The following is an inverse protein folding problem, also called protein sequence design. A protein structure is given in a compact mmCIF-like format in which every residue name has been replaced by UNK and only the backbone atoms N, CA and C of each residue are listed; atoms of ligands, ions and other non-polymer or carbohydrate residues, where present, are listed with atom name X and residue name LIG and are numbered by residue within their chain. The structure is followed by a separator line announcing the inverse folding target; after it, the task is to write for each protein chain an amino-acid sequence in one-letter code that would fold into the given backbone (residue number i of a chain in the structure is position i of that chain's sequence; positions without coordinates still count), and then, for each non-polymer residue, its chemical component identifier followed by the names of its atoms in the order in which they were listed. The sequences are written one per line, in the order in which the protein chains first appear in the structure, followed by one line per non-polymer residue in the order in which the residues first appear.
data_IF_602849641168
#
_entry.id   IF_602849641168
#
_cell.length_a   1.000
_cell.length_b   1.000
_cell.length_c   1.000
_cell.angle_alpha   90.00
_cell.angle_beta   90.00
_cell.angle_gamma   90.00
#
_symmetry.space_group_name_H-M   'P 1'
#
loop_
_entity.id
_entity.type
_entity.pdbx_description
1 polymer ?
#
# COMPACT_ATOMS: atom_id res chain seq x y z
N UNK A 1 18.47 -11.02 5.96
CA UNK A 1 17.91 -10.85 4.32
C UNK A 1 16.43 -12.12 4.25
N UNK A 2 15.11 -10.93 3.70
CA UNK A 2 14.39 -11.90 3.80
C UNK A 2 13.34 -11.70 2.24
N UNK A 3 12.36 -12.53 1.90
CA UNK A 3 11.83 -12.54 0.78
C UNK A 3 10.71 -12.28 1.32
N UNK A 4 9.88 -11.25 0.38
CA UNK A 4 8.39 -10.74 0.58
C UNK A 4 7.85 -11.66 -0.57
N UNK A 5 6.71 -12.46 -0.24
CA UNK A 5 5.78 -13.37 -1.12
C UNK A 5 4.58 -12.17 -1.32
N UNK A 6 4.22 -11.90 -2.32
CA UNK A 6 2.91 -11.31 -2.40
C UNK A 6 1.49 -12.23 -3.26
N UNK A 7 0.66 -12.47 -2.57
CA UNK A 7 -0.09 -13.84 -2.97
C UNK A 7 -1.90 -12.72 -3.40
N UNK A 8 -2.14 -13.09 -4.17
CA UNK A 8 -3.63 -12.58 -4.42
C UNK A 8 -4.58 -13.80 -3.71
N UNK A 9 -5.39 -13.47 -2.62
CA UNK A 9 -6.44 -13.78 -2.35
C UNK A 9 -7.70 -13.96 -2.51
N UNK A 10 -8.25 -12.74 -3.37
CA UNK A 10 -9.21 -12.26 -3.96
C UNK A 10 -9.58 -11.37 -4.97
N UNK A 11 -10.24 -11.75 -6.01
CA UNK A 11 -10.49 -10.67 -6.72
C UNK A 11 -9.19 -9.78 -7.91
N UNK A 12 -8.11 -10.29 -7.95
CA UNK A 12 -6.98 -10.01 -8.68
C UNK A 12 -7.34 -10.75 -10.49
N UNK A 13 -6.89 -9.72 -11.21
CA UNK A 13 -7.02 -10.31 -12.57
C UNK A 13 -5.61 -9.29 -12.83
N UNK A 14 -4.62 -9.92 -13.01
CA UNK A 14 -3.50 -9.22 -14.40
C UNK A 14 -4.33 -8.67 -15.57
N UNK A 15 -3.64 -7.10 -15.85
CA UNK A 15 -3.95 -6.67 -16.99
C UNK A 15 -2.56 -7.05 -18.01
N UNK A 16 -1.30 -6.54 -16.81
CA UNK A 16 -0.17 -7.63 -17.81
C UNK A 16 0.54 -7.90 -16.81
N UNK A 17 0.15 -9.67 -16.76
CA UNK A 17 1.28 -10.19 -15.43
C UNK A 17 2.75 -9.78 -15.95
N UNK A 18 3.45 -9.58 -16.87
CA UNK A 18 4.93 -9.50 -17.11
C UNK A 18 5.58 -8.61 -16.32
N UNK A 19 4.92 -7.60 -16.47
CA UNK A 19 4.81 -6.03 -15.72
C UNK A 19 5.26 -6.26 -14.29
N UNK A 20 4.57 -7.31 -13.52
CA UNK A 20 4.32 -7.66 -12.07
C UNK A 20 5.85 -7.78 -11.63
N UNK A 21 6.41 -7.26 -10.42
CA UNK A 21 7.51 -7.59 -9.86
C UNK A 21 8.11 -6.50 -9.37
N UNK A 22 9.94 -6.22 -8.82
CA UNK A 22 10.31 -5.15 -9.09
C UNK A 22 10.35 -4.62 -10.08
N UNK A 23 10.33 -2.91 -9.81
CA UNK A 23 10.65 -1.58 -10.34
C UNK A 23 11.68 -0.94 -10.06
N UNK A 24 12.61 -1.16 -10.17
CA UNK A 24 14.06 -0.55 -9.32
C UNK A 24 13.49 -0.55 -7.44
N UNK A 25 13.24 0.48 -6.97
CA UNK A 25 12.90 0.44 -5.72
C UNK A 25 11.74 0.02 -5.23
N UNK A 26 10.30 0.18 -6.29
CA UNK A 26 9.18 -0.41 -6.08
C UNK A 26 9.03 -1.61 -6.28
N UNK A 27 7.66 -2.20 -5.46
CA UNK A 27 7.15 -3.59 -6.05
C UNK A 27 5.65 -3.14 -7.14
N UNK A 28 5.64 -3.22 -8.52
CA UNK A 28 4.48 -2.92 -8.94
C UNK A 28 3.12 -4.40 -9.21
N UNK A 29 2.13 -4.04 -9.05
CA UNK A 29 1.32 -5.11 -9.34
C UNK A 29 0.49 -4.82 -10.37
N UNK A 30 0.35 -5.37 -11.67
CA UNK A 30 -0.91 -5.09 -12.87
C UNK A 30 -2.14 -5.29 -12.17
N UNK A 31 -3.03 -4.49 -12.25
CA UNK A 31 -4.65 -5.12 -12.65
C UNK A 31 -4.98 -4.81 -13.16
N UNK A 32 -6.45 -5.33 -13.52
CA UNK A 32 -7.81 -4.83 -14.02
C UNK A 32 -8.11 -3.91 -13.31
N UNK A 33 -8.33 -2.56 -13.99
CA UNK A 33 -9.41 -2.02 -13.38
C UNK A 33 -11.03 -2.04 -13.06
N UNK A 34 -11.73 -1.69 -11.94
CA UNK A 34 -12.83 -1.86 -11.68
C UNK A 34 -13.45 -2.56 -10.77
N UNK A 35 -12.31 -3.95 -10.57
CA UNK A 35 -12.18 -4.74 -9.47
C UNK A 35 -11.64 -4.71 -8.38
N UNK A 36 -12.33 -4.97 -7.06
CA UNK A 36 -11.43 -4.95 -5.85
C UNK A 36 -10.60 -6.26 -5.36
N UNK A 37 -9.33 -6.23 -5.58
CA UNK A 37 -8.39 -7.39 -5.43
C UNK A 37 -8.07 -7.65 -4.28
N UNK A 38 -7.87 -8.24 -3.38
CA UNK A 38 -7.00 -8.90 -2.36
C UNK A 38 -6.01 -9.44 -2.14
N UNK A 39 -4.86 -9.13 -1.54
CA UNK A 39 -3.50 -9.65 -1.42
C UNK A 39 -3.40 -9.73 -0.16
N UNK A 40 -2.73 -11.02 0.54
CA UNK A 40 -1.90 -11.59 1.37
C UNK A 40 -0.21 -11.13 0.88
N UNK A 41 0.29 -10.46 1.83
CA UNK A 41 1.86 -10.11 1.69
C UNK A 41 2.64 -10.61 2.94
N UNK A 42 3.18 -11.91 2.61
CA UNK A 42 4.03 -12.59 3.23
C UNK A 42 5.38 -12.96 3.46
N UNK A 43 5.93 -12.71 5.15
CA UNK A 43 7.27 -13.07 4.62
C UNK A 43 8.19 -14.22 4.60
N UNK A 44 9.03 -14.89 4.26
CA UNK A 44 9.70 -15.69 3.98
C UNK A 44 10.97 -15.44 4.19
N UNK A 45 11.99 -16.51 5.07
CA UNK A 45 13.33 -16.57 5.03
C UNK A 45 13.92 -16.90 4.14
N UNK A 46 15.23 -15.79 3.68
CA UNK A 46 15.93 -15.97 2.57
C UNK A 46 16.09 -17.29 1.75
N UNK A 47 15.69 -17.71 0.46
CA UNK A 47 15.65 -18.88 -0.02
C UNK A 47 14.31 -19.64 0.04
N UNK A 48 12.92 -19.09 0.34
CA UNK A 48 12.01 -19.41 -0.06
C UNK A 48 11.16 -20.33 0.65
N UNK A 49 11.91 -21.34 1.85
CA UNK A 49 11.74 -22.48 2.36
C UNK A 49 10.15 -21.78 3.52
N UNK A 50 10.58 -21.09 4.34
CA UNK A 50 9.64 -21.23 5.87
C UNK A 50 9.23 -19.74 5.74
N UNK A 51 8.02 -19.79 6.26
CA UNK A 51 7.45 -17.97 6.79
C UNK A 51 8.19 -17.57 8.15
N UNK A 52 8.40 -16.27 7.94
CA UNK A 52 9.12 -16.11 9.37
C UNK A 52 8.48 -14.41 9.39
N UNK A 53 8.60 -14.33 11.16
CA UNK A 53 8.13 -13.13 11.72
C UNK A 53 9.20 -12.30 11.25
N UNK A 54 8.75 -10.79 10.56
CA UNK A 54 9.94 -9.54 10.36
C UNK A 54 9.61 -8.80 11.40
N UNK A 55 10.34 -7.95 12.22
CA UNK A 55 10.70 -6.56 13.24
C UNK A 55 10.44 -5.10 12.75
N UNK A 56 9.53 -4.84 13.01
CA UNK A 56 9.95 -2.92 13.06
C UNK A 56 10.22 -2.57 11.19
N UNK A 57 9.16 -2.97 10.24
CA UNK A 57 9.70 -2.71 8.89
C UNK A 57 8.12 -1.85 8.49
N UNK A 58 8.76 -0.77 7.36
CA UNK A 58 7.92 -0.25 6.74
C UNK A 58 7.23 -1.00 5.43
N UNK A 59 6.06 -0.05 4.91
CA UNK A 59 5.72 -0.41 3.64
C UNK A 59 4.75 0.76 3.40
N UNK A 60 4.95 1.13 2.40
CA UNK A 60 4.50 2.57 1.56
C UNK A 60 3.46 2.11 0.14
N UNK A 61 2.77 3.09 0.26
CA UNK A 61 1.84 3.12 -0.47
C UNK A 61 1.99 3.95 -1.55
N UNK A 62 1.65 3.98 -3.06
CA UNK A 62 1.36 4.93 -3.66
C UNK A 62 -0.21 5.31 -4.25
N UNK A 63 -0.78 6.02 -4.11
CA UNK A 63 -2.37 5.98 -4.98
C UNK A 63 -2.04 7.33 -6.03
N UNK A 64 -1.94 6.41 -7.40
CA UNK A 64 -1.70 7.07 -8.45
C UNK A 64 -2.66 7.20 -9.28
N UNK A 65 -3.51 7.40 -9.39
CA UNK A 65 -4.71 7.59 -9.95
C UNK A 65 -6.09 7.35 -9.23
N UNK A 66 -6.84 8.47 -10.25
CA UNK A 66 -8.08 9.15 -9.57
C UNK A 66 -8.81 7.89 -9.19
N UNK A 67 -9.41 8.11 -7.89
CA UNK A 67 -10.82 7.24 -7.07
C UNK A 67 -9.96 6.11 -6.73
N UNK A 68 -8.88 5.58 -6.84
CA UNK A 68 -8.29 4.62 -6.54
C UNK A 68 -8.34 4.51 -4.63
N UNK A 69 -8.01 3.50 -4.38
CA UNK A 69 -8.89 2.66 -2.88
C UNK A 69 -7.63 1.85 -2.80
N UNK A 70 -6.87 1.70 -1.18
CA UNK A 70 -5.94 0.97 -1.06
C UNK A 70 -6.65 0.85 0.44
N UNK A 71 -6.76 -0.15 1.04
CA UNK A 71 -7.09 -1.10 2.48
C UNK A 71 -5.77 -1.64 3.03
N UNK A 72 -5.07 -1.15 3.88
CA UNK A 72 -3.97 -1.81 4.71
C UNK A 72 -4.74 -2.02 6.34
N UNK A 73 -4.55 -3.13 6.70
CA UNK A 73 -4.58 -3.79 8.11
C UNK A 73 -3.43 -4.36 8.93
N UNK A 74 -3.39 -3.91 10.41
CA UNK A 74 -2.69 -4.70 10.98
C UNK A 74 -1.24 -3.57 11.02
N UNK A 75 -1.32 -2.66 10.76
CA UNK A 75 -0.70 -1.96 11.39
C UNK A 75 -0.36 -1.21 12.55
N UNK A 76 0.81 -0.71 13.13
CA UNK A 76 1.12 0.17 14.24
C UNK A 76 0.91 1.39 14.25
N UNK A 77 1.37 2.21 13.09
CA UNK A 77 1.53 3.25 12.69
C UNK A 77 0.98 4.11 11.34
N UNK A 78 0.89 4.96 10.90
CA UNK A 78 0.16 5.21 9.64
C UNK A 78 1.18 6.62 9.84
N UNK A 79 1.98 7.20 9.04
CA UNK A 79 2.32 8.66 8.48
C UNK A 79 2.28 8.78 6.95
N UNK A 80 1.93 10.34 6.68
CA UNK A 80 2.00 10.91 5.75
C UNK A 80 2.72 12.14 5.02
N UNK A 81 2.30 12.67 4.40
CA UNK A 81 2.81 14.38 4.10
C UNK A 81 1.97 15.14 4.39
N UNK A 82 2.20 16.57 4.60
CA UNK A 82 1.39 17.18 5.64
C UNK A 82 0.09 17.69 4.44
N UNK A 83 0.78 17.70 2.93
CA UNK A 83 0.04 18.44 1.37
C UNK A 83 -0.41 16.65 0.98
N UNK A 84 -0.67 15.59 1.93
CA UNK A 84 -1.53 14.69 0.81
C UNK A 84 -2.33 14.70 0.58
N UNK A 85 -2.40 14.26 -1.31
CA UNK A 85 -3.59 13.93 -1.72
C UNK A 85 -4.47 13.16 -2.01
N UNK A 86 -4.45 12.25 -0.65
CA UNK A 86 -5.78 11.30 -0.46
C UNK A 86 -6.40 11.64 1.04
N UNK A 87 -7.46 10.94 1.25
CA UNK A 87 -8.31 10.82 2.15
C UNK A 87 -7.81 9.92 3.05
N UNK A 88 -7.99 9.58 3.83
CA UNK A 88 -7.47 8.69 4.81
C UNK A 88 -8.86 8.31 6.17
N UNK A 89 -9.94 7.02 5.87
CA UNK A 89 -10.70 6.64 6.48
C UNK A 89 -11.10 5.52 7.28
N UNK A 90 -10.49 5.13 8.57
CA UNK A 90 -10.67 4.34 9.72
C UNK A 90 -12.19 3.63 9.76
N UNK A 91 -11.86 1.82 10.19
CA UNK A 91 -12.80 1.21 10.15
C UNK A 91 -12.71 1.07 11.92
N UNK A 92 -13.84 0.46 12.32
CA UNK A 92 -14.47 -0.04 13.26
C UNK A 92 -13.37 -0.85 14.38
N UNK A 93 -12.33 -1.20 14.03
CA UNK A 93 -11.10 -2.58 14.76
C UNK A 93 -9.94 -1.47 14.84
N UNK A 94 -9.72 -0.56 14.30
CA UNK A 94 -8.61 0.58 14.71
C UNK A 94 -7.19 0.90 14.06
N UNK A 95 -7.25 -0.48 13.69
CA UNK A 95 -5.79 -1.13 12.81
C UNK A 95 -6.18 -1.61 11.57
N UNK A 96 -7.34 -0.72 10.76
CA UNK A 96 -7.72 -0.73 9.30
C UNK A 96 -8.01 0.40 8.99
N UNK A 97 -7.31 0.86 7.66
CA UNK A 97 -7.01 1.97 7.55
C UNK A 97 -7.56 1.65 5.65
N UNK A 98 -8.74 2.58 5.54
CA UNK A 98 -8.66 3.06 4.01
C UNK A 98 -8.16 4.26 3.04
N UNK A 99 -7.44 4.36 2.23
CA UNK A 99 -6.71 5.27 1.77
C UNK A 99 -7.91 5.70 0.58
N UNK A 100 -8.16 6.75 0.39
CA UNK A 100 -8.67 6.85 -1.21
C UNK A 100 -8.46 8.38 -2.07
N UNK A 101 -8.19 7.75 -3.07
CA UNK A 101 -7.16 8.95 -4.02
C UNK A 101 -9.07 10.10 -4.28
N UNK A 102 -8.88 11.29 -4.48
CA UNK A 102 -9.45 12.16 -5.25
C UNK A 102 -10.43 11.88 -6.39
N UNK A 103 -11.73 11.93 -6.83
CA UNK A 103 -12.02 11.79 -8.37
C UNK A 103 -11.60 12.41 -9.44
N UNK A 104 -10.47 13.45 -8.98
CA UNK A 104 -9.95 14.04 -10.06
C UNK A 104 -8.52 14.44 -9.13
N UNK A 105 -7.23 13.58 -10.01
CA UNK A 105 -5.94 13.41 -9.43
C UNK A 105 -5.40 13.52 -10.68
N UNK A 106 -3.63 13.49 -11.35
CA UNK A 106 -3.44 13.66 -11.65
C UNK A 106 -2.63 12.07 -11.31
N UNK A 107 -2.19 11.25 -12.53
CA UNK A 107 -2.27 9.90 -12.90
C UNK A 107 -0.15 10.07 -12.27
N UNK A 108 0.02 9.11 -11.72
CA UNK A 108 1.42 9.20 -10.94
C UNK A 108 2.13 7.61 -11.36
N UNK A 109 3.30 8.12 -12.03
CA UNK A 109 4.05 6.60 -11.96
C UNK A 109 5.21 7.21 -10.87
N UNK A 110 5.09 6.49 -10.12
CA UNK A 110 6.24 7.10 -8.62
C UNK A 110 7.99 6.81 -9.57
N UNK A 111 8.79 7.47 -10.04
CA UNK A 111 9.83 7.10 -10.25
C UNK A 111 11.36 7.66 -8.78
N UNK A 112 10.93 8.63 -8.14
CA UNK A 112 11.65 9.04 -6.94
C UNK A 112 11.19 9.16 -5.76
N UNK A 113 11.57 8.14 -5.07
CA UNK A 113 10.72 8.12 -3.92
C UNK A 113 10.81 9.10 -2.73
N UNK A 114 11.82 9.83 -2.81
CA UNK A 114 12.19 11.19 -2.30
C UNK A 114 11.38 12.49 -2.79
N UNK A 115 10.86 12.17 -4.33
CA UNK A 115 10.05 13.11 -5.24
C UNK A 115 9.04 13.92 -4.23
N UNK A 116 8.68 15.06 -4.26
CA UNK A 116 8.11 16.20 -3.32
C UNK A 116 6.52 15.48 -3.66
N UNK A 117 6.49 15.23 -5.40
CA UNK A 117 5.20 14.92 -6.15
C UNK A 117 4.71 13.49 -5.36
N UNK A 118 5.57 12.14 -4.97
CA UNK A 118 5.64 11.28 -4.90
C UNK A 118 5.26 10.80 -3.54
N UNK A 119 5.65 12.11 -2.79
CA UNK A 119 5.71 11.98 -1.16
C UNK A 119 4.05 12.17 -0.71
N UNK A 120 3.49 13.02 -1.93
CA UNK A 120 2.26 13.75 -1.19
C UNK A 120 1.21 12.74 -2.16
N UNK A 121 1.48 11.70 -3.19
CA UNK A 121 0.71 10.52 -3.31
C UNK A 121 1.08 9.51 -2.37
N UNK A 122 2.16 9.53 -1.48
CA UNK A 122 2.01 8.27 -0.54
C UNK A 122 1.71 8.05 1.01
N UNK A 123 1.98 6.94 1.43
CA UNK A 123 1.10 6.46 2.59
C UNK A 123 2.18 5.98 3.06
N UNK A 124 2.76 6.02 4.38
CA UNK A 124 3.91 5.09 4.94
C UNK A 124 3.22 4.01 5.86
N UNK A 125 3.03 3.15 6.45
CA UNK A 125 2.67 2.07 7.36
C UNK A 125 3.98 1.40 7.81
N UNK A 126 3.98 1.58 9.57
CA UNK A 126 4.87 0.59 10.14
C UNK A 126 4.00 -0.21 11.02
N UNK A 127 4.93 -1.43 11.01
CA UNK A 127 4.47 -1.99 11.45
C UNK A 127 5.56 -2.77 12.64
N UNK A 128 5.08 -2.98 14.21
CA UNK A 128 6.01 -3.50 14.90
C UNK A 128 6.24 -4.67 15.08
N UNK A 129 5.84 -6.07 14.48
CA UNK A 129 5.98 -7.18 13.84
C UNK A 129 4.36 -7.77 12.90
N UNK A 130 4.85 -8.61 11.92
CA UNK A 130 4.07 -9.11 11.14
C UNK A 130 4.61 -10.44 11.15
N UNK A 131 4.11 -11.46 10.57
CA UNK A 131 4.37 -12.74 9.75
C UNK A 131 3.56 -12.23 7.88
N UNK A 132 2.32 -11.76 8.37
CA UNK A 132 2.10 -11.51 7.05
C UNK A 132 0.97 -10.23 7.66
N UNK A 133 0.70 -9.42 6.61
CA UNK A 133 -0.24 -8.57 6.54
C UNK A 133 -1.49 -8.40 5.45
N UNK A 134 -2.04 -8.30 5.39
CA UNK A 134 -3.72 -7.69 4.07
C UNK A 134 -3.56 -6.55 3.42
N UNK A 135 -3.39 -6.44 2.29
CA UNK A 135 -3.89 -5.03 1.41
C UNK A 135 -5.09 -5.48 0.57
N UNK A 136 -5.86 -4.41 0.39
CA UNK A 136 -6.86 -4.86 -1.04
C UNK A 136 -6.75 -3.46 -1.48
N UNK A 137 -6.89 -3.39 -3.04
CA UNK A 137 -6.42 -2.50 -4.15
C UNK A 137 -8.20 -2.43 -4.91
N UNK A 138 -8.58 -1.12 -5.05
CA UNK A 138 -9.45 -1.03 -6.29
C UNK A 138 -8.96 0.29 -6.76
N UNK A 139 -9.05 -0.09 -7.88
CA UNK A 139 -8.64 1.11 -9.22
C UNK A 139 -10.03 1.49 -10.01
N UNK A 140 -9.88 2.52 -10.35
CA UNK A 140 -10.97 2.76 -11.62
C UNK A 140 -10.56 3.15 -12.88
N UNK A 141 -11.09 2.43 -13.74
CA UNK A 141 -10.64 2.72 -15.13
C UNK A 141 -11.52 1.91 -16.40
N UNK A 142 -11.27 1.78 -17.42
CA UNK A 142 -12.17 0.97 -18.23
C UNK A 142 -11.52 -0.20 -18.65
N UNK A 143 -11.67 -1.16 -18.96
CA UNK A 143 -11.07 -2.56 -19.81
C UNK A 143 -9.89 -2.37 -19.75
N UNK A 144 -9.35 -0.76 -20.84
CA UNK A 144 -8.73 -1.02 -21.69
C UNK A 144 -7.05 -0.09 -20.99
N UNK A 145 -7.50 0.41 -19.91
CA UNK A 145 -6.75 1.10 -19.00
C UNK A 145 -5.65 -0.04 -18.37
N UNK A 146 -4.51 0.64 -18.37
CA UNK A 146 -3.53 -0.36 -17.48
C UNK A 146 -3.32 0.51 -16.08
N UNK A 147 -3.80 -0.33 -15.05
CA UNK A 147 -3.32 0.40 -13.67
C UNK A 147 -2.30 -0.22 -12.86
N UNK A 148 -1.76 0.27 -12.18
CA UNK A 148 -0.67 -0.68 -11.61
C UNK A 148 -1.27 -0.21 -10.24
N UNK A 149 -0.47 -0.92 -9.08
CA UNK A 149 -0.76 -0.88 -7.46
C UNK A 149 1.06 -0.61 -6.98
N UNK A 150 1.50 0.44 -7.08
CA UNK A 150 2.85 0.68 -6.17
C UNK A 150 3.08 -0.02 -4.69
N UNK A 151 4.26 0.01 -4.14
CA UNK A 151 4.42 -0.27 -3.07
C UNK A 151 6.23 -0.17 -3.19
N UNK A 152 6.40 0.29 -1.51
CA UNK A 152 7.66 0.39 -1.22
C UNK A 152 7.84 0.02 -0.02
N UNK A 153 9.20 -1.25 0.49
CA UNK A 153 9.82 -1.08 2.35
C UNK A 153 10.17 -0.31 2.65
N UNK A 154 10.44 1.54 1.84
CA UNK A 154 11.01 1.97 2.36
C UNK A 154 10.07 3.36 3.26
N UNK A 155 10.60 3.98 4.12
CA UNK A 155 9.91 4.84 4.75
C UNK A 155 10.35 6.29 3.60
N UNK A 156 9.21 6.82 3.17
CA UNK A 156 8.91 7.53 2.28
C UNK A 156 8.23 9.03 2.72
N UNK A 157 7.82 8.96 4.06
CA UNK A 157 6.91 10.28 4.77
C UNK A 157 6.79 9.99 5.89
N UNK A 158 7.17 10.55 6.75
CA UNK A 158 7.45 10.87 8.41
C UNK A 158 6.95 12.20 8.95
N UNK A 159 6.31 12.80 7.86
CA UNK A 159 5.80 14.40 8.79
C UNK A 159 4.69 14.14 9.29
N UNK A 160 3.61 13.86 9.26
CA UNK A 160 2.62 13.54 10.31
C UNK A 160 2.20 12.08 10.30
N UNK A 161 2.16 11.42 11.39
CA UNK A 161 1.69 10.04 12.27
C UNK A 161 0.94 9.87 12.79
N UNK A 162 0.17 8.96 12.91
CA UNK A 162 -0.87 8.69 13.90
C UNK A 162 -0.66 6.94 14.26
N UNK A 163 -0.86 6.98 15.36
CA UNK A 163 -0.88 5.46 16.21
C UNK A 163 -2.65 5.17 16.08
N UNK A 164 -3.04 4.10 15.88
CA UNK A 164 -4.09 3.96 15.95
C UNK A 164 -4.65 3.42 16.86
N UNK A 165 -4.33 3.05 18.30
CA UNK A 165 -4.46 3.30 19.32
C UNK A 165 -4.90 4.57 20.39
N UNK A 166 -4.15 5.45 19.85
CA UNK A 166 -4.59 6.76 20.85
C UNK A 166 -6.13 7.67 20.47
N UNK A 167 -7.09 6.75 20.14
CA UNK A 167 -8.50 7.52 20.26
C UNK A 167 -8.94 6.62 21.56
N UNK A 168 -8.76 5.87 22.24
CA UNK A 168 -9.88 5.51 23.31
C UNK A 168 -9.62 6.81 24.56
N UNK A 169 -8.68 7.68 24.53
CA UNK A 169 -8.91 9.02 25.88
C UNK A 169 -9.66 10.13 24.60
N UNK A 170 -10.99 10.13 24.58
CA UNK A 170 -11.71 10.99 24.65
C UNK A 170 -12.29 11.95 25.67
N UNK A 171 -12.42 13.04 26.06
CA UNK A 171 -12.60 13.78 27.43
C UNK A 171 -13.54 12.83 27.80
#
# INVERSE_FOLDING_TARGET
QVDLVVQASHGYQAQTARDNGLEGHLGRISLRPSREAHFNFSFRAAGGGVRTQVQRFFFTVFLTSSGERVRVSNFSRLCWDIDAKFERHRRHSGQDVLLLAPPRMEALTPKDLRGLEERRHAATFFFESAESFSVSVLTKGDDRSNVDFFFSGQNVVDDLCEDPCNFSKGP
#
